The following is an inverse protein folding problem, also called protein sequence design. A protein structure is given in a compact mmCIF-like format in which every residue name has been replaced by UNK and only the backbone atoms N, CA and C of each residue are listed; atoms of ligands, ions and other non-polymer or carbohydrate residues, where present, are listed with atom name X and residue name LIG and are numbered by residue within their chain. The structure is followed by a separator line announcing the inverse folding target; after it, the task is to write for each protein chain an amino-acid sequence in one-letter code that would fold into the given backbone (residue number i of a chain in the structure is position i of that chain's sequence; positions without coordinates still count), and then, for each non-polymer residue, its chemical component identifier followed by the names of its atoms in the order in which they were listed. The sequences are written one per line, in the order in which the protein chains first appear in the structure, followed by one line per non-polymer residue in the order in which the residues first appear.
data_IF_068148834251
#
_entry.id   IF_068148834251
#
_cell.length_a   1.000
_cell.length_b   1.000
_cell.length_c   1.000
_cell.angle_alpha   90.00
_cell.angle_beta   90.00
_cell.angle_gamma   90.00
#
_symmetry.space_group_name_H-M   'P 1'
#
loop_
_entity.id
_entity.type
_entity.pdbx_description
1 polymer ?
#
# COMPACT_ATOMS: atom_id res chain seq x y z
N UNK A 1 2.07 -3.12 -11.98
CA UNK A 1 2.54 -3.69 -11.83
C UNK A 1 2.49 -4.58 -10.82
N UNK A 2 2.03 -5.41 -10.49
CA UNK A 2 2.03 -6.66 -9.19
C UNK A 2 3.07 -8.01 -9.69
N UNK A 3 3.82 -8.52 -9.16
CA UNK A 3 4.60 -9.57 -9.28
C UNK A 3 5.49 -9.94 -8.30
N UNK A 4 5.31 -11.33 -8.15
CA UNK A 4 6.39 -12.08 -7.51
C UNK A 4 7.29 -13.33 -7.56
N UNK A 5 8.26 -13.65 -7.08
CA UNK A 5 9.13 -14.33 -7.19
C UNK A 5 9.14 -15.97 -6.58
N UNK A 6 9.42 -16.65 -6.81
CA UNK A 6 9.91 -17.58 -6.09
C UNK A 6 10.98 -18.43 -6.14
N UNK A 7 11.61 -18.14 -4.80
CA UNK A 7 12.92 -18.39 -4.10
C UNK A 7 13.47 -20.36 -3.68
N UNK A 8 13.86 -21.23 -3.70
CA UNK A 8 13.61 -22.07 -3.22
C UNK A 8 12.16 -22.61 -2.96
N UNK A 9 10.92 -22.22 -1.93
CA UNK A 9 10.23 -22.89 -1.07
C UNK A 9 9.23 -21.28 -1.03
N UNK A 10 10.51 -20.07 -0.86
CA UNK A 10 9.72 -18.80 -0.45
C UNK A 10 9.40 -18.04 -1.60
N UNK A 11 8.21 -17.39 -1.29
CA UNK A 11 7.22 -16.64 -2.52
C UNK A 11 7.57 -14.74 -1.72
N UNK A 12 7.67 -14.10 -2.71
CA UNK A 12 7.78 -12.70 -2.40
C UNK A 12 6.61 -12.24 -3.52
N UNK A 13 6.13 -10.91 -2.98
CA UNK A 13 5.19 -10.19 -3.25
C UNK A 13 5.07 -9.03 -3.86
N UNK A 14 5.06 -8.04 -4.76
CA UNK A 14 5.59 -6.90 -4.43
C UNK A 14 5.24 -6.12 -5.60
N UNK A 15 4.12 -5.28 -5.53
CA UNK A 15 3.00 -4.21 -6.39
C UNK A 15 4.09 -2.69 -6.45
N UNK A 16 4.19 -2.64 -7.26
CA UNK A 16 4.23 -0.70 -7.33
C UNK A 16 3.51 -0.33 -8.39
N UNK A 17 3.24 0.80 -8.36
CA UNK A 17 2.04 1.97 -9.27
C UNK A 17 3.16 3.15 -9.68
N UNK A 18 3.40 2.86 -11.43
CA UNK A 18 4.44 3.96 -11.84
C UNK A 18 3.33 5.15 -12.82
N UNK A 19 3.84 6.34 -13.40
CA UNK A 19 2.32 7.20 -13.91
C UNK A 19 3.22 6.74 -16.03
N UNK A 20 2.12 6.22 -16.47
CA UNK A 20 2.60 6.20 -17.66
C UNK A 20 3.51 6.66 -18.45
N UNK A 21 3.04 7.79 -18.15
CA UNK A 21 4.07 9.24 -18.82
C UNK A 21 5.13 9.47 -18.19
N UNK A 22 5.67 8.53 -17.05
CA UNK A 22 6.87 8.95 -16.31
C UNK A 22 7.06 9.85 -15.53
N UNK A 23 5.67 10.85 -15.30
CA UNK A 23 5.46 11.10 -14.01
C UNK A 23 4.33 11.59 -13.40
N UNK A 24 3.93 11.87 -12.08
CA UNK A 24 2.86 11.91 -11.84
C UNK A 24 1.81 13.41 -11.55
N UNK A 25 0.73 13.37 -12.63
CA UNK A 25 0.19 14.61 -12.16
C UNK A 25 -0.35 14.94 -10.87
N UNK A 26 -0.34 16.55 -10.41
CA UNK A 26 -0.96 16.35 -9.02
C UNK A 26 -1.59 15.87 -8.61
N UNK A 27 -2.64 15.36 -8.97
CA UNK A 27 -3.67 14.63 -8.33
C UNK A 27 -2.81 13.04 -8.27
N UNK A 28 -3.04 12.74 -8.94
CA UNK A 28 -1.68 11.24 -9.12
C UNK A 28 -1.09 11.14 -8.11
N UNK A 29 0.16 12.03 -7.74
CA UNK A 29 1.14 12.64 -6.88
C UNK A 29 0.25 12.17 -5.32
N UNK A 30 -0.99 13.57 -5.33
CA UNK A 30 -1.58 13.70 -4.03
C UNK A 30 -2.03 12.19 -3.42
N UNK A 31 -2.81 11.61 -4.36
CA UNK A 31 -3.34 10.08 -4.12
C UNK A 31 -1.78 9.10 -3.60
N UNK A 32 -0.90 8.86 -4.92
CA UNK A 32 -0.11 7.91 -4.57
C UNK A 32 0.62 8.25 -3.19
N UNK A 33 0.84 9.17 -2.20
CA UNK A 33 1.39 10.13 -1.39
C UNK A 33 0.58 9.56 0.32
N UNK A 34 -1.04 9.58 0.01
CA UNK A 34 -1.85 9.33 0.82
C UNK A 34 -1.95 7.53 1.11
N UNK A 35 -1.65 6.77 -0.05
CA UNK A 35 -1.30 5.39 -0.04
C UNK A 35 -0.05 5.04 0.51
N UNK A 36 1.27 5.71 0.54
CA UNK A 36 2.26 5.54 1.17
C UNK A 36 2.44 5.65 2.26
N UNK A 37 1.71 6.80 2.77
CA UNK A 37 1.65 7.34 4.05
C UNK A 37 1.27 5.82 4.86
N UNK A 38 0.14 5.56 4.45
CA UNK A 38 -0.75 4.53 4.69
C UNK A 38 0.18 3.12 4.92
N UNK A 39 0.79 2.87 3.70
CA UNK A 39 1.55 1.89 3.45
C UNK A 39 3.18 1.95 5.29
N UNK A 40 3.59 3.28 5.08
CA UNK A 40 4.28 3.25 6.01
C UNK A 40 3.80 3.39 7.78
N UNK A 41 2.27 3.88 7.82
CA UNK A 41 2.28 3.93 8.48
C UNK A 41 1.69 1.95 9.58
N UNK A 42 1.35 1.41 8.07
CA UNK A 42 1.37 -0.30 8.65
C UNK A 42 2.93 -0.68 9.20
N UNK A 43 3.57 -0.22 8.14
CA UNK A 43 4.96 -0.62 8.69
C UNK A 43 5.34 -0.41 10.17
N UNK A 44 4.83 0.90 10.58
CA UNK A 44 4.76 1.10 11.76
C UNK A 44 4.65 0.74 13.13
N UNK A 45 3.54 0.54 12.61
CA UNK A 45 2.71 -0.78 13.69
C UNK A 45 2.37 -2.23 14.08
N UNK A 46 3.54 -2.74 12.38
CA UNK A 46 3.41 -4.20 12.79
C UNK A 46 4.55 -4.71 13.39
N UNK A 47 4.21 -5.38 14.37
CA UNK A 47 5.15 -6.23 15.55
C UNK A 47 4.24 -7.56 15.93
N UNK A 48 5.02 -7.86 16.62
CA UNK A 48 5.21 -9.72 17.55
C UNK A 48 3.81 -8.85 18.45
N UNK A 49 2.43 -9.70 18.61
CA UNK A 49 1.32 -9.60 19.17
C UNK A 49 0.72 -8.60 18.83
N UNK A 50 0.60 -7.69 17.74
CA UNK A 50 -0.64 -7.33 17.20
C UNK A 50 -1.06 -8.27 16.22
N UNK A 51 -2.49 -8.39 15.56
CA UNK A 51 -2.72 -9.26 14.43
C UNK A 51 -3.12 -8.32 13.34
N UNK A 52 -3.59 -8.93 11.90
CA UNK A 52 -3.30 -8.49 11.12
C UNK A 52 -4.58 -7.57 10.54
N UNK A 53 -5.50 -8.03 11.66
CA UNK A 53 -7.10 -7.15 11.23
C UNK A 53 -6.91 -5.70 11.89
N UNK A 54 -5.76 -5.60 13.32
CA UNK A 54 -5.16 -4.32 13.52
C UNK A 54 -4.54 -3.43 12.62
N UNK A 55 -3.40 -4.03 11.52
CA UNK A 55 -3.18 -3.28 10.72
C UNK A 55 -3.70 -2.63 9.72
N UNK A 56 -4.69 -3.87 9.15
CA UNK A 56 -6.62 -3.48 8.07
C UNK A 56 -6.94 -1.89 9.00
N UNK A 57 -7.34 -2.32 10.15
CA UNK A 57 -8.04 -0.76 10.58
C UNK A 57 -6.84 0.29 10.45
N UNK A 58 -5.39 -0.12 11.01
CA UNK A 58 -4.34 0.81 11.09
C UNK A 58 -4.88 2.12 9.35
N UNK A 59 -4.57 0.97 7.96
CA UNK A 59 -4.26 1.60 6.78
C UNK A 59 -5.40 2.24 6.57
N UNK A 60 -6.76 1.45 6.85
CA UNK A 60 -7.75 1.78 6.34
C UNK A 60 -8.18 3.81 6.98
N UNK A 61 -8.11 3.41 8.34
CA UNK A 61 -8.29 4.69 8.80
C UNK A 61 -7.25 5.89 8.58
N UNK A 62 -6.03 5.54 8.21
CA UNK A 62 -5.15 6.67 7.61
C UNK A 62 -5.35 7.11 6.16
N UNK A 63 -6.05 5.64 5.46
CA UNK A 63 -6.26 6.11 4.22
C UNK A 63 -7.98 7.19 4.01
N UNK A 64 -8.60 6.55 4.86
CA UNK A 64 -10.13 7.46 4.70
C UNK A 64 -9.77 9.13 5.49
N UNK A 65 -9.08 9.22 6.59
CA UNK A 65 -8.80 10.44 7.33
C UNK A 65 -8.01 11.24 6.53
N UNK A 66 -6.95 11.36 5.58
CA UNK A 66 -6.21 11.65 4.93
C UNK A 66 -6.88 11.81 3.52
N UNK A 67 -7.54 11.27 2.66
CA UNK A 67 -8.32 11.62 1.56
C UNK A 67 -9.32 12.67 2.18
N UNK A 68 -10.47 12.90 3.44
CA UNK A 68 -11.63 13.61 3.89
C UNK A 68 -10.19 14.80 3.83
N UNK A 69 -9.32 14.53 4.72
CA UNK A 69 -8.77 15.91 4.94
C UNK A 69 -8.50 16.77 3.35
N UNK A 70 -7.74 16.05 3.02
CA UNK A 70 -7.18 16.45 1.56
C UNK A 70 -8.36 17.13 0.39
N UNK A 71 -9.38 16.24 0.10
CA UNK A 71 -10.94 16.29 -0.63
C UNK A 71 -11.10 17.81 -0.15
N UNK A 72 -11.81 18.17 1.28
CA UNK A 72 -11.86 18.84 1.86
C UNK A 72 -11.26 20.41 2.09
N UNK A 73 -10.06 20.33 1.99
CA UNK A 73 -8.88 21.36 1.28
C UNK A 73 -9.03 21.87 0.39
N UNK A 74 -9.32 20.87 -0.94
CA UNK A 74 -9.18 21.38 -1.96
C UNK A 74 -10.80 21.49 -2.73
N UNK A 75 -11.82 22.10 -1.87
CA UNK A 75 -13.21 22.56 -2.31
C UNK A 75 -13.96 21.41 -2.73
N UNK A 76 -13.85 19.94 -3.15
CA UNK A 76 -13.81 18.98 -3.46
C UNK A 76 -15.22 18.17 -2.85
N UNK A 77 -16.30 17.64 -2.83
CA UNK A 77 -16.74 16.45 -2.80
C UNK A 77 -16.31 15.45 -2.83
N UNK A 78 -15.80 14.41 -1.88
CA UNK A 78 -15.84 13.17 -2.18
C UNK A 78 -17.27 12.14 -2.28
N UNK A 79 -17.38 11.40 -3.03
CA UNK A 79 -18.53 10.20 -3.26
C UNK A 79 -17.48 9.27 -2.35
N UNK A 80 -16.35 8.88 -2.46
CA UNK A 80 -15.74 7.82 -2.25
C UNK A 80 -15.51 7.84 -0.97
N UNK A 81 -16.15 6.74 0.09
CA UNK A 81 -15.82 6.75 1.42
C UNK A 81 -15.31 4.59 1.38
N UNK A 82 -14.26 4.20 1.28
CA UNK A 82 -13.85 3.28 1.41
C UNK A 82 -14.16 2.80 2.57
N UNK A 83 -15.80 3.00 2.99
CA UNK A 83 -15.93 1.77 3.78
C UNK A 83 -16.29 0.89 3.69
N UNK A 84 -16.44 0.18 2.66
CA UNK A 84 -16.04 -1.38 2.57
C UNK A 84 -14.60 -1.59 2.06
N UNK A 85 -13.75 -2.11 2.80
CA UNK A 85 -12.14 -2.01 2.83
C UNK A 85 -12.32 -3.16 1.55
N UNK A 86 -11.51 -2.75 0.35
CA UNK A 86 -11.46 -3.29 -0.71
C UNK A 86 -10.82 -4.64 -0.91
N UNK A 87 -9.49 -4.85 0.11
CA UNK A 87 -9.00 -6.11 0.62
C UNK A 87 -8.50 -5.67 1.87
N UNK A 88 -8.08 -7.04 1.87
CA UNK A 88 -7.05 -7.04 2.93
C UNK A 88 -5.48 -6.43 2.78
N UNK A 89 -4.76 -5.73 4.07
CA UNK A 89 -3.75 -4.79 3.17
C UNK A 89 -2.53 -5.96 3.75
N UNK A 90 -2.65 -7.14 4.61
CA UNK A 90 -1.62 -8.19 5.32
C UNK A 90 -2.54 -9.68 4.75
N UNK A 91 -1.17 -10.59 4.49
CA UNK A 91 -1.64 -11.98 4.73
C UNK A 91 -0.14 -12.34 4.82
N UNK A 92 -0.51 -13.70 5.23
CA UNK A 92 1.08 -14.16 5.51
C UNK A 92 1.49 -14.56 4.22
N UNK A 93 2.94 -14.66 3.79
CA UNK A 93 3.49 -15.40 3.14
C UNK A 93 4.66 -16.57 3.91
N UNK A 94 4.81 -17.47 2.89
CA UNK A 94 5.56 -18.42 2.78
C UNK A 94 5.89 -19.29 1.79
N UNK A 95 5.57 -20.76 1.86
CA UNK A 95 5.95 -21.57 0.57
C UNK A 95 4.56 -21.64 -0.17
N UNK A 96 3.61 -20.51 0.12
CA UNK A 96 2.60 -20.24 -0.81
C UNK A 96 2.48 -18.40 -0.44
N UNK A 97 2.02 -17.85 -1.79
CA UNK A 97 2.10 -16.53 -1.88
C UNK A 97 1.11 -15.86 -0.71
N UNK A 98 -0.08 -16.29 -0.96
CA UNK A 98 -1.43 -16.79 0.13
C UNK A 98 -1.21 -17.89 1.37
N UNK A 99 -0.20 -18.07 2.22
CA UNK A 99 0.18 -18.98 3.09
C UNK A 99 -0.79 -18.93 4.69
N UNK A 100 -0.56 -20.18 4.86
CA UNK A 100 -1.56 -20.19 6.43
C UNK A 100 -2.55 -20.94 6.24
N UNK A 101 -3.53 -21.40 7.29
CA UNK A 101 -4.58 -21.80 7.28
C UNK A 101 -5.89 -21.38 6.04
N UNK A 102 -6.82 -22.05 5.53
CA UNK A 102 -7.72 -21.86 4.44
C UNK A 102 -8.49 -21.08 5.39
N UNK A 103 -8.70 -21.14 6.64
CA UNK A 103 -9.69 -20.11 6.75
C UNK A 103 -9.42 -18.97 7.31
N UNK A 104 -8.17 -18.62 7.03
CA UNK A 104 -7.54 -17.30 7.78
C UNK A 104 -8.02 -16.84 9.25
N UNK A 105 -7.81 -17.87 9.69
CA UNK A 105 -7.45 -17.51 11.38
C UNK A 105 -6.64 -16.57 11.86
N UNK A 106 -5.39 -16.44 11.39
CA UNK A 106 -4.35 -16.10 11.19
C UNK A 106 -4.79 -14.25 11.34
N UNK A 107 -5.75 -14.12 10.69
CA UNK A 107 -5.77 -12.69 10.41
C UNK A 107 -6.17 -12.29 11.67
N UNK A 108 -6.88 -13.07 12.72
CA UNK A 108 -7.38 -12.33 14.02
C UNK A 108 -6.06 -13.20 15.19
N UNK A 109 -5.05 -13.81 15.08
CA UNK A 109 -4.41 -14.12 15.69
C UNK A 109 -2.99 -13.22 16.13
N UNK A 110 -2.56 -13.08 17.43
CA UNK A 110 -1.44 -12.37 17.54
C UNK A 110 -0.35 -12.80 16.69
N UNK A 111 0.15 -11.68 15.92
CA UNK A 111 1.39 -12.69 14.82
C UNK A 111 3.07 -12.73 15.89
N UNK A 112 3.61 -13.43 15.44
CA UNK A 112 4.48 -13.84 15.80
C UNK A 112 5.92 -13.62 15.30
N UNK A 113 7.14 -13.48 15.94
CA UNK A 113 8.22 -13.48 15.59
C UNK A 113 8.39 -14.16 14.00
N UNK A 114 9.42 -13.93 13.30
CA UNK A 114 9.35 -14.80 12.21
C UNK A 114 8.39 -14.80 10.68
N UNK A 115 7.25 -14.31 11.57
CA UNK A 115 6.24 -14.27 10.48
C UNK A 115 6.76 -13.40 8.99
N UNK A 116 6.23 -14.21 7.60
CA UNK A 116 6.29 -13.09 6.50
C UNK A 116 5.32 -12.52 6.19
N UNK A 117 4.98 -11.63 6.24
CA UNK A 117 3.63 -10.70 5.57
C UNK A 117 3.86 -9.92 4.66
N UNK A 118 2.78 -10.05 3.81
CA UNK A 118 2.63 -8.22 2.99
C UNK A 118 2.12 -7.25 3.53
N UNK A 119 2.40 -5.68 3.09
CA UNK A 119 2.07 -5.06 3.65
C UNK A 119 1.65 -3.90 1.69
N UNK A 120 -0.03 -3.96 1.60
CA UNK A 120 -0.36 -3.67 0.13
C UNK A 120 -1.34 -3.09 0.34
N UNK A 121 -0.78 -1.50 1.32
CA UNK A 121 -2.48 -1.16 1.00
C UNK A 121 -2.76 -0.46 -0.93
N UNK A 122 -4.14 0.05 -0.85
CA UNK A 122 -4.65 0.36 -2.48
C UNK A 122 -5.29 1.57 -2.41
N UNK A 123 -5.59 1.91 -3.07
CA UNK A 123 -6.84 3.07 -3.48
C UNK A 123 -7.00 2.81 -4.80
N UNK A 124 -8.41 3.14 -5.17
CA UNK A 124 -9.21 2.61 -6.15
C UNK A 124 -10.44 3.21 -6.80
N UNK A 125 -10.86 3.70 -8.11
CA UNK A 125 -11.84 4.29 -8.29
C UNK A 125 -11.61 5.37 -8.88
N UNK A 126 -13.26 6.34 -9.49
CA UNK A 126 -12.82 7.69 -10.05
C UNK A 126 -12.60 8.86 -9.18
N UNK A 127 -12.02 9.53 -9.23
CA UNK A 127 -11.34 10.70 -8.63
C UNK A 127 -11.50 12.37 -9.74
N UNK A 128 -12.28 12.96 -9.01
CA UNK A 128 -12.66 14.28 -9.59
C UNK A 128 -12.24 15.26 -8.65
N UNK A 129 -11.02 15.78 -8.59
CA UNK A 129 -10.85 17.02 -8.42
C UNK A 129 -10.57 18.47 -8.70
N UNK A 130 -10.29 19.67 -8.55
CA UNK A 130 -9.83 21.00 -8.79
C UNK A 130 -8.43 21.57 -8.26
N UNK A 131 -7.32 21.51 -8.48
CA UNK A 131 -6.28 22.06 -7.77
C UNK A 131 -5.57 22.75 -8.79
N UNK A 132 -5.10 23.74 -8.39
CA UNK A 132 -4.48 25.10 -9.06
C UNK A 132 -5.13 25.68 -10.14
N UNK A 133 -6.68 25.45 -10.41
CA UNK A 133 -7.00 26.20 -11.33
C UNK A 133 -8.01 24.83 -12.32
N UNK A 134 -7.05 24.04 -12.00
CA UNK A 134 -7.30 22.41 -13.70
C UNK A 134 -7.99 21.58 -12.72
N UNK A 135 -9.01 21.17 -13.35
CA UNK A 135 -9.62 19.74 -13.12
C UNK A 135 -9.09 18.94 -13.23
N UNK A 136 -8.68 17.67 -12.72
CA UNK A 136 -8.77 16.59 -12.56
C UNK A 136 -9.52 15.83 -12.55
N UNK A 137 -9.72 14.49 -13.60
CA UNK A 137 -11.40 13.91 -13.36
C UNK A 137 -10.58 12.52 -13.87
N UNK A 138 -9.99 11.48 -13.50
CA UNK A 138 -9.77 10.25 -13.67
C UNK A 138 -10.03 9.21 -12.77
N UNK A 139 -9.85 7.64 -13.39
CA UNK A 139 -9.95 6.29 -12.84
C UNK A 139 -8.90 6.12 -12.28
N UNK A 140 -8.19 5.47 -10.89
CA UNK A 140 -7.00 5.86 -10.32
C UNK A 140 -7.46 4.04 -9.78
N UNK A 141 -5.99 3.49 -9.93
CA UNK A 141 -5.76 2.22 -9.11
C UNK A 141 -3.84 2.57 -8.76
N UNK A 142 -4.17 2.43 -7.41
CA UNK A 142 -2.35 2.76 -6.86
C UNK A 142 -2.15 1.48 -5.83
N UNK A 143 -1.54 0.79 -6.00
CA UNK A 143 -1.23 -0.46 -4.85
C UNK A 143 0.67 0.34 -4.36
N UNK A 144 1.14 -0.06 -3.14
CA UNK A 144 2.42 0.02 -2.98
C UNK A 144 2.51 -1.38 -1.71
N UNK A 145 3.41 -2.47 -2.12
CA UNK A 145 3.33 -3.41 -1.53
C UNK A 145 4.95 -3.67 -0.79
N UNK A 146 5.07 -4.04 0.28
CA UNK A 146 6.25 -4.38 0.56
C UNK A 146 6.32 -5.90 1.36
N UNK A 147 7.16 -6.66 1.31
CA UNK A 147 7.05 -7.95 2.27
C UNK A 147 8.07 -7.44 3.71
N UNK A 148 7.62 -7.79 4.81
CA UNK A 148 7.76 -7.36 5.93
C UNK A 148 7.86 -9.03 6.92
N UNK A 149 9.06 -8.51 7.70
CA UNK A 149 9.23 -10.01 8.58
C UNK A 149 9.42 -9.17 9.87
N UNK A 150 8.08 -9.53 10.71
CA UNK A 150 8.04 -9.46 12.26
C UNK A 150 9.14 -9.99 13.06
N UNK A 151 9.70 -8.84 13.71
CA UNK A 151 10.51 -9.41 14.77
C UNK A 151 9.91 -9.32 15.97
N UNK A 152 10.90 -9.41 17.11
CA UNK A 152 11.19 -9.36 18.78
C UNK A 152 10.12 -7.72 18.84
N UNK A 153 10.40 -6.90 18.27
CA UNK A 153 10.05 -5.25 18.60
C UNK A 153 9.38 -4.50 17.80
N UNK A 154 9.27 -5.31 16.11
CA UNK A 154 9.20 -4.20 15.21
C UNK A 154 8.92 -5.19 13.95
N UNK A 155 9.36 -4.65 13.04
CA UNK A 155 9.28 -5.62 11.35
C UNK A 155 10.47 -5.12 10.31
N UNK A 156 10.92 -5.46 10.02
CA UNK A 156 11.72 -5.67 8.74
C UNK A 156 11.52 -5.61 7.87
N UNK A 157 11.50 -4.67 7.25
CA UNK A 157 11.12 -4.44 5.51
C UNK A 157 12.31 -4.81 4.63
N UNK A 158 11.91 -6.03 3.83
CA UNK A 158 12.96 -6.99 2.87
C UNK A 158 12.85 -5.93 1.55
N UNK A 159 12.09 -5.43 1.25
CA UNK A 159 11.68 -4.79 -0.07
C UNK A 159 12.39 -3.57 0.09
N UNK A 160 13.16 -2.97 1.14
CA UNK A 160 13.53 -1.51 1.32
C UNK A 160 14.15 -0.97 0.39
N UNK A 161 14.59 -1.69 -0.13
CA UNK A 161 15.54 -1.08 -1.37
C UNK A 161 14.91 -0.72 -2.93
N UNK A 162 13.77 -1.49 -2.57
CA UNK A 162 13.14 -1.17 -4.10
C UNK A 162 12.21 0.38 -3.98
N UNK A 163 12.52 1.08 -5.05
CA UNK A 163 12.15 2.46 -5.22
C UNK A 163 10.38 2.50 -4.62
N UNK A 164 9.74 3.18 -4.00
CA UNK A 164 7.98 3.48 -3.70
C UNK A 164 8.18 4.88 -3.58
N UNK A 165 9.06 6.12 -3.21
CA UNK A 165 8.60 7.27 -3.22
C UNK A 165 8.74 8.03 -4.73
N UNK A 166 7.17 8.73 -4.37
CA UNK A 166 7.51 9.69 -5.58
C UNK A 166 8.79 10.12 -6.55
N UNK A 167 9.54 10.24 -5.89
CA UNK A 167 10.73 11.16 -6.37
C UNK A 167 11.50 9.80 -6.93
N UNK A 168 11.83 9.05 -6.17
CA UNK A 168 12.13 7.57 -6.64
C UNK A 168 11.62 6.91 -8.26
N UNK A 169 10.19 7.12 -7.85
CA UNK A 169 9.85 6.24 -9.34
C UNK A 169 10.34 7.14 -10.41
N UNK A 170 9.53 8.68 -10.38
CA UNK A 170 9.98 9.51 -11.02
C UNK A 170 11.35 9.54 -11.87
N UNK A 171 12.30 9.47 -11.07
CA UNK A 171 13.73 9.45 -11.49
C UNK A 171 13.89 7.78 -12.03
N UNK A 172 13.50 6.91 -11.55
CA UNK A 172 13.39 5.50 -12.30
C UNK A 172 13.08 5.43 -13.95
N UNK A 173 11.83 6.42 -13.96
CA UNK A 173 11.12 5.93 -14.91
C UNK A 173 11.73 6.57 -16.15
N UNK A 174 12.33 8.08 -15.54
CA UNK A 174 13.56 9.13 -16.09
C UNK A 174 14.66 8.74 -17.15
N UNK A 175 15.41 7.15 -16.35
CA UNK A 175 16.11 6.77 -16.89
C UNK A 175 15.35 6.28 -18.05
N UNK A 176 16.62 6.53 -19.40
CA UNK A 176 16.31 5.35 -20.56
C UNK A 176 16.45 3.92 -20.03
N UNK A 177 15.89 3.10 -21.13
CA UNK A 177 16.28 2.25 -21.35
C UNK A 177 17.59 1.68 -22.45
N UNK A 178 18.47 1.76 -22.11
CA UNK A 178 20.00 1.60 -23.27
C UNK A 178 19.38 0.36 -24.13
#
# INVERSE_FOLDING_TARGET
MDFGVRWMTMHADISRTVPASGKFNPMQKMLYEIVLKAQLAVQKTARRGITMNELNDCCWDSVNRDLEKTFKSAGGKMKLRYKDRPHGVSHLMGEQEHDGDPFRNYLSEPMHEGWLISNEPGLYGSFKIRLNGKIYDEEIGIRIEDNLLITKTGCKNLSSSIPKTVRQIEKLMATKSD
#
